data_IF_368039372879
#
_entry.id   IF_368039372879
#
_cell.length_a   1.000
_cell.length_b   1.000
_cell.length_c   1.000
_cell.angle_alpha   90.00
_cell.angle_beta   90.00
_cell.angle_gamma   90.00
#
_symmetry.space_group_name_H-M   'P 1'
#
loop_
_entity.id
_entity.type
_entity.pdbx_description
1 polymer ?
#
# COMPACT_ATOMS: atom_id res chain seq x y z
N UNK A 1 -62.65 61.18 -47.81
CA UNK A 1 -63.96 61.74 -48.01
C UNK A 1 -64.57 60.55 -47.36
N UNK A 2 -65.50 60.94 -46.10
CA UNK A 2 -66.66 60.57 -45.31
C UNK A 2 -66.27 59.39 -44.73
N UNK A 3 -67.19 58.95 -43.47
CA UNK A 3 -67.77 59.46 -42.66
C UNK A 3 -68.10 58.08 -41.51
N UNK A 4 -67.80 58.28 -40.06
CA UNK A 4 -68.41 58.03 -38.98
C UNK A 4 -68.30 57.37 -37.81
N UNK A 5 -67.70 58.46 -36.91
CA UNK A 5 -68.95 58.08 -35.35
C UNK A 5 -69.44 57.35 -35.10
N UNK A 6 -68.70 56.08 -34.03
CA UNK A 6 -68.49 56.81 -31.97
C UNK A 6 -70.08 56.28 -31.52
N UNK A 7 -69.39 56.07 -30.68
CA UNK A 7 -71.16 55.40 -29.90
C UNK A 7 -70.57 54.16 -28.86
N UNK A 8 -70.41 54.51 -27.51
CA UNK A 8 -70.89 54.61 -26.29
C UNK A 8 -72.09 53.43 -26.33
N UNK A 9 -71.85 52.61 -24.81
CA UNK A 9 -72.03 52.55 -23.44
C UNK A 9 -71.76 51.29 -22.41
N UNK A 10 -70.50 52.23 -21.67
CA UNK A 10 -71.19 52.45 -20.46
C UNK A 10 -71.30 51.71 -19.49
N UNK A 11 -70.67 50.63 -18.60
CA UNK A 11 -71.27 50.76 -17.14
C UNK A 11 -71.97 49.83 -16.34
N UNK A 12 -71.43 48.83 -15.44
CA UNK A 12 -71.77 48.67 -14.00
C UNK A 12 -71.67 47.41 -13.35
N UNK A 13 -70.39 46.80 -12.97
CA UNK A 13 -70.48 46.82 -11.77
C UNK A 13 -71.16 45.67 -10.58
N UNK A 14 -70.27 44.87 -10.24
CA UNK A 14 -70.71 44.70 -8.90
C UNK A 14 -71.01 43.23 -8.48
N UNK A 15 -70.22 42.73 -7.56
CA UNK A 15 -70.32 41.27 -6.35
C UNK A 15 -69.00 40.46 -6.75
N UNK A 16 -67.91 40.10 -5.93
CA UNK A 16 -67.85 39.36 -4.56
C UNK A 16 -68.36 38.49 -4.08
N UNK A 17 -67.58 37.61 -3.10
CA UNK A 17 -66.99 36.01 -2.81
C UNK A 17 -67.08 35.28 -3.68
N UNK A 18 -65.90 34.57 -4.00
CA UNK A 18 -65.47 33.50 -3.12
C UNK A 18 -64.09 32.87 -3.26
N UNK A 19 -63.71 32.84 -1.48
CA UNK A 19 -62.51 32.05 -1.25
C UNK A 19 -62.45 30.51 -1.34
N UNK A 20 -61.65 29.64 -2.41
CA UNK A 20 -61.56 28.37 -2.30
C UNK A 20 -60.81 28.21 -3.41
N UNK A 21 -59.52 28.25 -3.55
CA UNK A 21 -58.44 28.23 -4.16
C UNK A 21 -57.43 27.07 -3.22
N UNK A 22 -58.11 26.55 -1.99
CA UNK A 22 -57.67 25.24 -1.73
C UNK A 22 -58.03 24.10 -2.07
N UNK A 23 -57.59 22.75 -2.52
CA UNK A 23 -57.29 21.19 -2.32
C UNK A 23 -58.49 21.07 -3.16
N UNK A 24 -58.43 21.14 -4.15
CA UNK A 24 -58.56 19.81 -5.18
C UNK A 24 -57.10 19.27 -5.49
N UNK A 25 -56.07 18.71 -4.73
CA UNK A 25 -55.90 18.12 -4.90
C UNK A 25 -55.96 17.01 -5.91
N UNK A 26 -55.51 16.98 -7.66
CA UNK A 26 -56.43 15.98 -8.02
C UNK A 26 -55.55 14.53 -7.74
N UNK A 27 -56.65 13.98 -6.92
CA UNK A 27 -56.41 12.72 -5.99
C UNK A 27 -56.08 11.51 -7.25
N UNK A 28 -54.71 11.59 -7.08
CA UNK A 28 -54.55 10.72 -8.32
C UNK A 28 -54.55 9.55 -7.80
N UNK A 29 -55.44 9.01 -8.90
CA UNK A 29 -56.53 7.43 -8.67
C UNK A 29 -55.47 6.47 -9.16
N UNK A 30 -54.48 6.19 -8.39
CA UNK A 30 -53.58 5.13 -8.48
C UNK A 30 -54.44 3.90 -9.13
N UNK A 31 -55.44 3.72 -9.01
CA UNK A 31 -56.28 2.41 -9.58
C UNK A 31 -56.55 2.92 -11.24
N UNK A 32 -56.85 4.36 -11.73
CA UNK A 32 -56.88 3.81 -13.05
C UNK A 32 -55.75 4.18 -13.62
N UNK A 33 -54.06 4.51 -13.27
CA UNK A 33 -52.98 4.03 -13.48
C UNK A 33 -52.80 2.47 -13.65
N UNK A 34 -53.13 1.79 -12.34
CA UNK A 34 -53.11 0.48 -12.64
C UNK A 34 -54.01 -0.30 -13.62
N UNK A 35 -55.12 0.39 -13.87
CA UNK A 35 -56.01 -0.40 -15.32
C UNK A 35 -55.45 -0.27 -16.19
N UNK A 36 -54.72 1.12 -16.53
CA UNK A 36 -54.37 1.34 -18.05
C UNK A 36 -52.95 0.50 -17.73
N UNK A 37 -52.33 0.05 -16.72
CA UNK A 37 -50.94 -1.08 -16.54
C UNK A 37 -51.29 -2.30 -16.71
N UNK A 38 -52.69 -2.68 -16.48
CA UNK A 38 -53.22 -3.78 -17.06
C UNK A 38 -53.43 -4.35 -18.02
N UNK A 39 -54.19 -3.35 -19.03
CA UNK A 39 -54.66 -3.79 -20.48
C UNK A 39 -53.33 -3.25 -20.92
N UNK A 40 -52.00 -2.93 -20.70
CA UNK A 40 -51.14 -3.65 -21.67
C UNK A 40 -49.96 -4.21 -21.05
N UNK A 41 -50.07 -5.34 -20.40
CA UNK A 41 -49.45 -6.02 -19.71
C UNK A 41 -48.55 -7.04 -20.30
N UNK A 42 -48.97 -7.00 -21.73
CA UNK A 42 -48.10 -7.57 -22.34
C UNK A 42 -47.32 -7.25 -23.18
N UNK A 43 -47.14 -5.64 -23.30
CA UNK A 43 -46.33 -4.87 -23.96
C UNK A 43 -45.57 -4.44 -22.83
N UNK A 44 -45.77 -4.38 -21.12
CA UNK A 44 -44.71 -4.27 -19.96
C UNK A 44 -44.37 -5.37 -19.92
N UNK A 45 -44.94 -6.46 -19.61
CA UNK A 45 -44.12 -7.55 -20.22
C UNK A 45 -42.98 -8.17 -20.74
N UNK A 46 -43.10 -7.68 -22.30
CA UNK A 46 -41.88 -8.10 -23.03
C UNK A 46 -41.24 -6.38 -23.07
N UNK A 47 -41.38 -5.47 -22.80
CA UNK A 47 -39.96 -4.64 -22.18
C UNK A 47 -39.31 -5.28 -20.99
N UNK A 48 -40.10 -5.80 -20.22
CA UNK A 48 -39.50 -6.08 -19.02
C UNK A 48 -38.69 -7.66 -19.26
N UNK A 49 -39.21 -8.58 -20.26
CA UNK A 49 -37.87 -9.08 -20.41
C UNK A 49 -36.89 -8.60 -21.05
N UNK A 50 -37.03 -7.91 -22.27
CA UNK A 50 -36.01 -7.39 -23.27
C UNK A 50 -35.22 -6.83 -22.43
N UNK A 51 -35.32 -5.93 -21.21
CA UNK A 51 -34.32 -5.52 -20.40
C UNK A 51 -33.91 -6.52 -19.26
N UNK A 52 -34.71 -7.74 -18.76
CA UNK A 52 -34.31 -8.28 -18.25
C UNK A 52 -33.14 -9.40 -18.67
N UNK A 53 -33.66 -9.88 -19.88
CA UNK A 53 -32.73 -10.45 -20.56
C UNK A 53 -31.46 -10.20 -21.10
N UNK A 54 -31.38 -8.82 -21.17
CA UNK A 54 -30.35 -8.17 -21.52
C UNK A 54 -29.43 -8.16 -20.33
N UNK A 55 -30.02 -7.73 -19.07
CA UNK A 55 -29.12 -7.89 -18.01
C UNK A 55 -28.85 -8.78 -17.52
N UNK A 56 -29.58 -9.97 -17.74
CA UNK A 56 -28.76 -11.87 -17.43
C UNK A 56 -27.72 -12.10 -18.56
N UNK A 57 -27.39 -11.43 -19.87
CA UNK A 57 -26.61 -11.68 -21.20
C UNK A 57 -25.53 -11.02 -20.31
N UNK A 58 -25.76 -10.07 -20.07
CA UNK A 58 -24.32 -8.83 -19.27
C UNK A 58 -23.90 -9.12 -18.25
N UNK A 59 -24.29 -9.62 -17.34
CA UNK A 59 -23.90 -10.05 -16.03
C UNK A 59 -23.28 -11.94 -16.60
N UNK A 60 -23.95 -12.25 -16.55
CA UNK A 60 -23.22 -13.79 -17.47
C UNK A 60 -21.87 -13.22 -17.77
N UNK A 61 -21.87 -12.72 -18.75
CA UNK A 61 -20.39 -12.44 -19.69
C UNK A 61 -19.60 -11.56 -18.56
N UNK A 62 -19.99 -10.75 -17.57
CA UNK A 62 -19.13 -10.01 -16.72
C UNK A 62 -17.90 -11.32 -16.10
N UNK A 63 -16.77 -10.72 -16.50
CA UNK A 63 -15.74 -11.49 -15.74
C UNK A 63 -15.63 -11.11 -14.01
N UNK A 64 -15.31 -12.12 -13.09
CA UNK A 64 -15.55 -12.09 -11.98
C UNK A 64 -14.47 -10.96 -11.68
N UNK A 65 -15.11 -10.51 -10.78
CA UNK A 65 -13.32 -9.78 -10.23
C UNK A 65 -12.86 -10.24 -8.44
N UNK A 66 -11.97 -10.95 -8.79
CA UNK A 66 -11.50 -11.61 -6.81
C UNK A 66 -10.97 -10.50 -5.87
N UNK A 67 -10.63 -10.26 -4.74
CA UNK A 67 -10.31 -9.15 -4.09
C UNK A 67 -9.49 -10.02 -3.14
N UNK A 68 -8.19 -10.10 -3.11
CA UNK A 68 -7.36 -10.04 -1.71
C UNK A 68 -6.91 -9.24 -1.13
N UNK A 69 -7.13 -9.97 0.43
CA UNK A 69 -6.34 -8.89 1.36
C UNK A 69 -5.20 -9.33 2.22
N UNK A 70 -4.51 -8.05 3.22
CA UNK A 70 -3.71 -8.57 3.84
C UNK A 70 -4.15 -7.15 5.21
N UNK A 71 -4.23 -7.73 6.18
CA UNK A 71 -4.14 -6.44 7.76
C UNK A 71 -2.58 -7.03 8.22
N UNK A 72 -2.05 -5.61 8.46
CA UNK A 72 -0.44 -4.86 9.34
C UNK A 72 -0.87 -4.39 10.25
N UNK A 73 -0.57 -4.67 11.65
CA UNK A 73 -0.49 -4.41 12.48
C UNK A 73 0.98 -3.76 12.36
N UNK A 74 1.06 -2.50 12.82
CA UNK A 74 2.11 -1.31 13.11
C UNK A 74 2.27 -1.25 14.70
N UNK A 75 3.21 -1.79 15.43
CA UNK A 75 3.67 -1.29 16.35
C UNK A 75 4.32 -0.02 16.72
N UNK A 76 3.26 1.13 17.18
CA UNK A 76 3.83 2.31 17.27
C UNK A 76 4.59 2.27 18.63
N UNK A 77 5.69 2.49 18.46
CA UNK A 77 6.69 3.17 19.57
C UNK A 77 6.45 4.15 19.88
N UNK A 78 5.66 5.08 20.79
CA UNK A 78 5.68 6.25 21.98
C UNK A 78 6.95 7.01 21.76
N UNK A 79 7.89 7.40 21.47
CA UNK A 79 9.13 8.09 21.51
C UNK A 79 8.76 9.14 22.63
N UNK A 80 9.76 9.51 23.33
CA UNK A 80 9.67 10.28 24.09
C UNK A 80 9.14 12.20 23.28
N UNK A 81 9.42 12.19 21.72
CA UNK A 81 9.62 13.49 20.94
C UNK A 81 7.19 13.28 20.58
N UNK A 82 6.90 12.25 20.89
CA UNK A 82 5.53 12.40 20.74
C UNK A 82 4.73 13.10 22.00
N UNK A 83 5.31 12.31 22.71
CA UNK A 83 4.66 13.13 24.43
C UNK A 83 5.12 14.28 24.30
N UNK A 84 6.16 15.14 23.80
CA UNK A 84 6.71 16.38 24.20
C UNK A 84 5.70 17.21 22.79
N UNK A 85 5.59 16.89 21.66
CA UNK A 85 4.75 17.55 20.71
C UNK A 85 3.34 17.69 20.85
N UNK A 86 2.43 16.00 21.43
CA UNK A 86 1.03 16.41 22.14
C UNK A 86 1.12 17.53 22.88
N UNK A 87 2.08 17.61 24.13
CA UNK A 87 2.28 18.79 24.82
C UNK A 87 2.37 20.21 24.75
N UNK A 88 2.42 19.88 23.23
CA UNK A 88 2.66 21.55 22.56
C UNK A 88 1.37 21.94 21.84
N UNK A 89 0.53 20.73 21.40
CA UNK A 89 -0.63 20.92 20.62
C UNK A 89 -0.14 21.35 18.98
N UNK A 90 1.00 20.55 19.05
CA UNK A 90 1.71 20.49 17.67
C UNK A 90 1.37 19.00 16.71
N UNK A 91 0.37 19.05 16.32
CA UNK A 91 -0.24 17.83 15.71
C UNK A 91 0.64 17.63 14.45
N UNK A 92 1.57 16.47 14.78
CA UNK A 92 2.42 15.63 14.03
C UNK A 92 1.24 14.61 13.23
N UNK A 93 1.46 14.73 11.88
CA UNK A 93 0.88 13.71 10.97
C UNK A 93 0.34 12.57 11.39
N UNK A 94 -1.02 11.76 11.45
CA UNK A 94 -0.86 10.45 11.77
C UNK A 94 -0.14 9.15 11.45
N UNK A 95 0.67 8.84 12.00
CA UNK A 95 2.21 8.02 11.51
C UNK A 95 0.87 6.97 10.95
N UNK A 96 0.20 6.47 10.99
CA UNK A 96 0.00 5.60 10.14
C UNK A 96 -0.53 5.73 8.92
N UNK A 97 -1.27 7.31 8.55
CA UNK A 97 -1.57 7.58 6.91
C UNK A 97 -0.21 7.42 6.40
N UNK A 98 0.81 7.89 7.03
CA UNK A 98 2.78 8.09 6.55
C UNK A 98 2.94 6.95 5.92
N UNK A 99 2.72 5.96 6.84
CA UNK A 99 2.66 4.25 6.83
C UNK A 99 1.97 3.48 5.02
N UNK A 100 0.90 4.37 5.52
CA UNK A 100 0.10 4.20 3.97
C UNK A 100 0.19 4.74 2.85
N UNK A 101 0.93 5.98 2.49
CA UNK A 101 1.82 6.56 1.39
C UNK A 101 2.87 5.53 1.30
N UNK A 102 4.15 5.33 2.20
CA UNK A 102 4.91 4.54 1.78
C UNK A 102 4.79 2.82 0.99
N UNK A 103 3.56 1.83 1.30
CA UNK A 103 3.30 0.81 1.54
C UNK A 103 2.57 1.40 -0.34
N UNK A 104 1.94 2.58 -0.90
CA UNK A 104 1.66 2.67 -1.69
C UNK A 104 2.79 3.24 -2.49
N UNK A 105 4.05 2.94 -2.44
CA UNK A 105 5.45 4.04 -3.07
C UNK A 105 5.69 3.29 -3.96
N UNK A 106 6.39 3.88 -5.29
CA UNK A 106 6.28 3.27 -6.36
C UNK A 106 7.47 2.49 -6.45
N UNK A 107 8.47 2.84 -5.37
CA UNK A 107 9.70 2.05 -4.74
C UNK A 107 9.16 0.39 -4.17
N UNK A 108 8.29 0.40 -3.68
CA UNK A 108 7.20 -1.06 -3.39
C UNK A 108 7.08 -1.97 -4.93
N UNK A 109 6.02 -0.88 -5.88
CA UNK A 109 5.17 -1.40 -6.72
C UNK A 109 6.41 -2.16 -7.64
N UNK A 110 7.43 -1.22 -8.01
CA UNK A 110 8.53 -1.29 -8.75
C UNK A 110 9.23 -3.14 -8.25
N UNK A 111 9.38 -3.07 -6.97
CA UNK A 111 9.87 -4.59 -6.49
C UNK A 111 8.54 -6.33 -6.39
N UNK A 112 7.89 -5.21 -6.53
CA UNK A 112 6.55 -6.04 -6.84
C UNK A 112 6.48 -7.07 -8.33
N UNK A 113 6.60 -6.05 -9.22
CA UNK A 113 6.45 -6.16 -10.50
C UNK A 113 7.69 -6.73 -11.17
N UNK A 114 8.90 -6.32 -10.25
CA UNK A 114 10.23 -7.10 -10.33
C UNK A 114 10.19 -9.03 -10.47
N UNK A 115 9.55 -9.12 -8.85
CA UNK A 115 9.46 -10.02 -8.14
C UNK A 115 8.28 -11.49 -8.68
N UNK A 116 7.35 -10.56 -9.54
CA UNK A 116 5.84 -11.35 -9.98
C UNK A 116 6.46 -11.32 -11.69
N UNK A 117 7.45 -10.80 -12.15
CA UNK A 117 7.26 -10.88 -14.05
C UNK A 117 5.96 -10.37 -14.46
N UNK A 118 4.85 -9.53 -13.69
CA UNK A 118 4.14 -8.76 -14.16
C UNK A 118 3.87 -7.54 -15.15
N UNK A 119 5.35 -8.15 -16.16
CA UNK A 119 5.31 -6.80 -17.04
C UNK A 119 5.05 -7.61 -18.52
N UNK A 120 4.24 -8.93 -18.59
CA UNK A 120 3.46 -9.19 -19.88
C UNK A 120 2.28 -9.25 -19.95
N UNK A 121 1.55 -9.37 -21.17
CA UNK A 121 0.14 -10.03 -21.14
C UNK A 121 -0.55 -11.02 -22.17
N UNK A 122 -0.94 -11.93 -22.20
CA UNK A 122 -1.36 -12.58 -23.46
C UNK A 122 -2.20 -11.34 -24.31
N UNK A 123 -2.28 -11.63 -25.69
CA UNK A 123 -3.27 -10.94 -26.37
C UNK A 123 -3.78 -12.01 -27.65
N UNK A 124 -4.69 -12.07 -28.10
CA UNK A 124 -5.29 -12.80 -29.25
C UNK A 124 -5.27 -14.01 -29.04
N UNK A 125 -6.16 -14.45 -28.29
CA UNK A 125 -6.41 -15.99 -27.97
C UNK A 125 -7.34 -16.74 -28.59
N UNK A 126 -6.89 -17.86 -29.34
CA UNK A 126 -7.99 -18.30 -30.54
C UNK A 126 -9.10 -18.85 -29.72
N UNK A 127 -10.54 -19.20 -30.51
CA UNK A 127 -11.74 -19.51 -29.95
C UNK A 127 -11.60 -21.14 -29.72
N UNK A 128 -11.15 -21.52 -28.51
CA UNK A 128 -10.58 -23.12 -28.26
C UNK A 128 -9.63 -23.23 -27.66
N UNK A 129 -8.44 -22.28 -27.39
CA UNK A 129 -7.23 -22.59 -27.07
C UNK A 129 -7.80 -22.46 -25.34
N UNK A 130 -7.00 -22.97 -24.21
CA UNK A 130 -7.39 -23.23 -22.58
C UNK A 130 -5.68 -23.54 -22.73
N UNK A 131 -4.99 -23.06 -21.64
CA UNK A 131 -3.90 -22.77 -21.07
C UNK A 131 -3.56 -22.00 -19.95
N UNK A 132 -2.72 -22.31 -19.13
CA UNK A 132 -2.06 -21.78 -17.86
C UNK A 132 -0.58 -21.10 -17.90
N UNK A 133 -0.26 -20.23 -17.93
CA UNK A 133 1.14 -19.73 -17.99
C UNK A 133 1.24 -19.69 -16.39
N UNK A 134 2.39 -20.79 -15.90
CA UNK A 134 3.03 -20.64 -14.69
C UNK A 134 4.34 -20.00 -14.49
N UNK A 135 4.89 -19.33 -15.28
CA UNK A 135 6.51 -19.12 -15.29
C UNK A 135 6.26 -18.36 -16.60
N UNK A 136 6.53 -17.19 -17.01
CA UNK A 136 7.06 -16.38 -18.23
C UNK A 136 7.95 -14.88 -17.57
N UNK A 137 9.11 -15.35 -18.29
CA UNK A 137 10.07 -13.91 -18.06
C UNK A 137 10.71 -14.30 -19.16
N UNK A 138 10.95 -12.97 -19.63
CA UNK A 138 12.06 -12.49 -21.03
C UNK A 138 12.96 -11.35 -20.38
N UNK A 139 14.08 -11.00 -20.74
CA UNK A 139 15.35 -10.65 -20.23
C UNK A 139 15.65 -9.99 -21.09
N UNK A 140 14.48 -9.77 -22.43
CA UNK A 140 15.37 -9.12 -23.65
C UNK A 140 15.50 -7.60 -23.91
N UNK A 141 16.25 -6.75 -24.33
CA UNK A 141 16.40 -5.80 -23.88
C UNK A 141 15.34 -4.89 -24.56
N UNK A 142 14.45 -5.25 -25.45
CA UNK A 142 13.35 -4.81 -26.11
C UNK A 142 12.25 -5.05 -25.48
N UNK A 143 11.25 -3.47 -25.30
CA UNK A 143 10.50 -3.46 -24.46
C UNK A 143 9.67 -3.76 -25.09
N UNK A 144 9.36 -3.75 -26.74
CA UNK A 144 7.92 -4.05 -27.29
C UNK A 144 7.85 -5.44 -28.09
N UNK A 145 9.22 -6.16 -27.30
CA UNK A 145 9.02 -7.97 -28.08
C UNK A 145 7.46 -8.31 -27.90
N UNK A 146 6.93 -9.14 -28.87
CA UNK A 146 5.62 -9.81 -29.08
C UNK A 146 6.02 -11.29 -29.66
N UNK A 147 5.82 -12.54 -28.73
CA UNK A 147 6.16 -13.62 -28.75
C UNK A 147 5.00 -14.32 -29.40
N UNK A 148 5.00 -15.02 -30.37
CA UNK A 148 3.60 -15.75 -30.84
C UNK A 148 4.34 -17.23 -30.78
N UNK A 149 3.26 -17.59 -29.90
CA UNK A 149 3.09 -19.39 -29.69
C UNK A 149 2.19 -19.88 -30.40
N UNK A 150 2.75 -20.97 -30.99
CA UNK A 150 1.78 -21.91 -32.29
C UNK A 150 1.90 -23.41 -31.76
N UNK A 151 0.55 -23.68 -31.71
CA UNK A 151 0.43 -25.62 -31.59
C UNK A 151 0.91 -26.07 -32.51
N UNK A 152 1.68 -27.39 -32.33
CA UNK A 152 2.15 -28.28 -33.75
C UNK A 152 1.18 -29.46 -33.30
N UNK A 153 0.41 -29.67 -31.63
CA UNK A 153 0.05 -31.22 -31.37
C UNK A 153 -0.41 -30.85 -29.93
N UNK A 154 -1.13 -31.96 -29.70
CA UNK A 154 -1.89 -31.96 -28.08
C UNK A 154 -1.28 -31.24 -27.09
N UNK A 155 0.37 -31.43 -26.68
CA UNK A 155 1.38 -30.76 -25.70
C UNK A 155 2.34 -30.63 -26.17
N UNK A 156 2.60 -29.96 -27.68
CA UNK A 156 3.35 -29.44 -27.98
C UNK A 156 3.46 -28.14 -29.04
N UNK A 157 3.99 -26.95 -28.75
CA UNK A 157 4.55 -25.68 -29.13
C UNK A 157 5.19 -25.04 -29.82
N UNK A 158 5.58 -24.42 -30.85
CA UNK A 158 6.73 -23.81 -30.76
C UNK A 158 6.31 -22.16 -30.84
N UNK A 159 7.49 -21.45 -30.17
CA UNK A 159 7.29 -20.22 -29.76
C UNK A 159 8.42 -19.52 -30.97
N UNK A 160 7.14 -18.41 -31.61
CA UNK A 160 8.19 -17.59 -32.90
C UNK A 160 8.03 -16.66 -32.01
N UNK A 161 9.04 -15.35 -32.91
CA UNK A 161 9.62 -14.03 -32.24
C UNK A 161 8.76 -12.93 -33.13
N UNK A 162 8.40 -11.79 -33.37
CA UNK A 162 7.98 -10.96 -34.66
C UNK A 162 8.32 -11.35 -35.90
N UNK A 163 9.52 -11.70 -36.14
CA UNK A 163 9.90 -11.89 -37.36
C UNK A 163 9.58 -12.93 -38.02
N UNK A 164 8.87 -14.41 -36.96
CA UNK A 164 7.90 -15.52 -37.61
C UNK A 164 9.63 -16.34 -37.41
N UNK A 165 10.34 -16.28 -36.30
CA UNK A 165 11.37 -16.95 -36.60
C UNK A 165 11.35 -17.47 -35.10
N UNK A 166 11.37 -18.97 -35.19
CA UNK A 166 11.12 -19.68 -34.80
C UNK A 166 12.15 -20.11 -33.09
N UNK A 167 11.96 -19.72 -32.31
CA UNK A 167 12.97 -19.22 -30.99
C UNK A 167 13.20 -20.54 -30.42
N UNK A 168 11.83 -21.39 -29.96
CA UNK A 168 12.05 -22.55 -29.62
C UNK A 168 10.92 -23.40 -29.82
N UNK A 169 11.28 -24.96 -29.59
CA UNK A 169 9.66 -26.13 -29.49
C UNK A 169 9.77 -26.09 -28.02
N UNK A 170 8.58 -26.29 -27.21
CA UNK A 170 8.56 -26.57 -26.15
C UNK A 170 7.43 -27.58 -26.15
N UNK A 171 7.44 -27.99 -24.52
CA UNK A 171 6.35 -29.18 -24.22
C UNK A 171 5.53 -28.43 -23.02
N UNK A 172 4.02 -29.05 -22.89
CA UNK A 172 2.95 -28.33 -22.01
C UNK A 172 3.64 -29.28 -20.86
N UNK A 173 3.61 -28.48 -19.31
CA UNK A 173 4.41 -28.94 -18.12
C UNK A 173 5.88 -29.45 -18.53
N UNK A 174 6.77 -29.04 -19.32
CA UNK A 174 7.85 -28.81 -19.05
C UNK A 174 8.47 -26.93 -19.14
N UNK A 175 9.59 -26.77 -18.14
CA UNK A 175 9.95 -25.28 -18.37
C UNK A 175 11.19 -25.50 -19.84
N UNK A 176 10.25 -24.46 -20.59
CA UNK A 176 10.91 -23.63 -21.67
C UNK A 176 12.18 -22.98 -21.96
N UNK A 177 13.49 -23.40 -21.96
CA UNK A 177 14.38 -21.90 -22.09
C UNK A 177 15.28 -21.92 -22.95
N UNK A 178 15.33 -21.04 -23.77
CA UNK A 178 15.57 -20.72 -24.72
C UNK A 178 16.16 -19.27 -24.80
N UNK A 179 17.51 -18.80 -25.17
CA UNK A 179 18.13 -17.73 -24.63
C UNK A 179 18.09 -16.91 -23.78
N UNK A 180 17.40 -14.94 -23.38
CA UNK A 180 16.39 -14.78 -22.69
C UNK A 180 14.94 -14.96 -22.31
N UNK A 181 14.54 -16.01 -23.26
CA UNK A 181 13.18 -16.76 -22.77
C UNK A 181 13.18 -17.85 -21.69
N UNK A 182 11.95 -17.97 -21.03
CA UNK A 182 11.81 -18.59 -20.09
C UNK A 182 9.90 -18.78 -20.08
N UNK A 183 9.72 -20.12 -20.67
CA UNK A 183 8.12 -20.07 -20.64
C UNK A 183 7.87 -21.34 -19.79
N UNK A 184 6.77 -21.42 -19.03
CA UNK A 184 5.80 -22.49 -18.41
C UNK A 184 4.64 -22.50 -18.62
N UNK A 185 4.16 -23.38 -19.68
CA UNK A 185 2.74 -23.61 -20.08
C UNK A 185 1.89 -25.22 -19.49
N UNK A 186 0.65 -24.87 -18.69
CA UNK A 186 0.65 -25.97 -18.19
C UNK A 186 -1.32 -26.10 -18.68
N UNK A 187 -1.74 -27.06 -18.41
CA UNK A 187 -3.24 -27.13 -18.84
C UNK A 187 -3.69 -26.69 -20.27
N UNK A 188 -2.20 -27.00 -21.48
CA UNK A 188 -2.58 -26.77 -22.52
C UNK A 188 -3.60 -27.74 -23.68
N UNK A 189 -4.83 -27.09 -24.03
CA UNK A 189 -5.55 -27.87 -24.57
C UNK A 189 -6.01 -27.02 -25.75
N UNK A 190 -6.13 -27.69 -27.16
CA UNK A 190 -6.58 -27.48 -28.54
C UNK A 190 -5.90 -27.55 -29.60
N UNK A 191 -6.42 -27.12 -30.34
CA UNK A 191 -5.98 -27.95 -32.20
C UNK A 191 -5.09 -27.32 -32.39
N UNK A 192 -3.53 -27.92 -33.50
CA UNK A 192 -2.79 -27.73 -34.39
C UNK A 192 -3.48 -26.79 -34.96
N UNK A 193 -2.48 -25.63 -35.04
CA UNK A 193 -2.53 -24.37 -35.80
C UNK A 193 -3.07 -22.83 -35.00
N UNK A 194 -3.65 -23.34 -33.96
CA UNK A 194 -4.26 -22.63 -32.66
C UNK A 194 -2.76 -21.94 -32.23
N UNK A 195 -3.41 -20.52 -31.88
CA UNK A 195 -2.06 -19.47 -31.55
C UNK A 195 -2.31 -18.51 -30.33
N UNK A 196 -1.84 -18.14 -29.69
CA UNK A 196 -1.43 -16.96 -28.50
C UNK A 196 -0.16 -16.30 -28.68
N UNK A 197 -0.56 -14.79 -28.61
CA UNK A 197 0.63 -14.00 -28.46
C UNK A 197 0.78 -13.74 -26.86
N UNK A 198 2.02 -13.63 -27.23
CA UNK A 198 2.43 -13.10 -25.37
C UNK A 198 3.08 -11.44 -25.47
N UNK A 199 2.86 -10.40 -25.27
CA UNK A 199 3.35 -9.02 -25.44
C UNK A 199 4.19 -8.76 -24.23
N UNK A 200 5.05 -7.94 -24.38
CA UNK A 200 5.49 -7.13 -23.10
C UNK A 200 4.83 -5.83 -22.74
N UNK A 201 5.18 -6.00 -21.64
CA UNK A 201 4.58 -4.18 -21.23
C UNK A 201 5.30 -3.51 -20.96
N UNK A 202 5.73 -2.46 -21.52
CA UNK A 202 7.29 -1.28 -20.61
C UNK A 202 7.03 -1.47 -18.90
N UNK A 203 8.08 -1.47 -18.59
CA UNK A 203 8.02 -1.87 -16.97
C UNK A 203 7.27 -0.39 -16.16
N UNK A 204 7.40 0.90 -17.04
CA UNK A 204 6.56 1.61 -15.89
C UNK A 204 5.17 1.83 -16.44
N UNK A 205 4.86 1.06 -17.30
CA UNK A 205 3.04 1.24 -17.49
C UNK A 205 2.76 0.13 -16.53
N UNK A 206 3.39 -0.72 -16.21
CA UNK A 206 3.16 -2.17 -15.49
C UNK A 206 3.13 -1.32 -14.03
N UNK A 207 3.86 -0.88 -13.81
CA UNK A 207 4.30 -0.37 -12.36
C UNK A 207 3.15 0.88 -12.19
N UNK A 208 2.61 1.61 -13.00
CA UNK A 208 1.74 2.62 -12.86
C UNK A 208 0.61 1.65 -12.66
N UNK A 209 0.03 1.15 -13.90
CA UNK A 209 -1.29 0.24 -13.62
C UNK A 209 -1.71 -1.08 -12.30
N UNK A 210 -0.25 -1.19 -11.80
CA UNK A 210 -0.35 -1.87 -10.47
C UNK A 210 -0.99 -1.38 -9.30
N UNK A 211 0.15 0.14 -9.52
CA UNK A 211 -0.08 1.11 -8.68
C UNK A 211 -1.43 1.72 -8.12
N UNK A 212 -1.63 2.04 -9.31
CA UNK A 212 -3.19 2.59 -9.44
C UNK A 212 -4.46 1.89 -8.74
N UNK A 213 -4.24 0.02 -8.43
CA UNK A 213 -5.01 -0.73 -8.54
C UNK A 213 -4.77 -1.03 -6.75
N UNK A 214 -3.39 -0.82 -6.20
CA UNK A 214 -3.20 -1.01 -4.89
C UNK A 214 -4.00 0.15 -4.04
N UNK A 215 -5.31 -0.49 -3.18
CA UNK A 215 -5.53 0.16 -2.08
C UNK A 215 -5.14 -0.22 -0.53
N UNK A 216 -4.83 1.09 0.30
CA UNK A 216 -4.18 0.40 1.65
C UNK A 216 -4.91 1.87 2.09
N UNK A 217 -5.80 1.25 3.35
CA UNK A 217 -6.07 1.81 4.23
C UNK A 217 -6.55 1.65 5.84
N UNK A 218 -6.15 2.36 6.98
CA UNK A 218 -6.75 1.92 7.80
C UNK A 218 -8.02 1.55 8.77
N UNK A 219 -8.33 0.54 9.12
CA UNK A 219 -8.99 -0.23 9.28
C UNK A 219 -10.42 0.26 9.78
N UNK A 220 -9.63 1.61 11.17
CA UNK A 220 -10.47 2.75 11.27
C UNK A 220 -9.74 3.23 11.75
N UNK A 221 -10.46 4.68 11.81
CA UNK A 221 -9.41 6.13 12.28
C UNK A 221 -8.51 5.68 13.80
N UNK A 222 -7.42 6.10 14.08
CA UNK A 222 -6.60 5.90 15.40
C UNK A 222 -6.33 4.50 15.38
N UNK A 223 -6.62 3.53 14.80
CA UNK A 223 -5.96 2.17 14.62
C UNK A 223 -4.74 1.80 13.90
N UNK A 224 -4.01 1.31 14.75
CA UNK A 224 -2.77 0.69 13.99
C UNK A 224 -2.65 -0.16 13.29
N UNK A 225 -3.79 -0.16 12.47
CA UNK A 225 -4.21 -1.44 11.61
C UNK A 225 -4.42 -1.00 9.96
N UNK A 226 -3.67 -1.37 9.25
CA UNK A 226 -3.60 -1.25 8.06
C UNK A 226 -4.27 -2.37 7.21
N UNK A 227 -5.07 -2.10 6.62
CA UNK A 227 -5.79 -3.28 5.41
C UNK A 227 -4.97 -2.76 4.17
N UNK A 228 -4.72 -3.98 3.43
CA UNK A 228 -3.92 -3.98 2.05
C UNK A 228 -5.05 -4.66 1.04
N UNK A 229 -5.59 -4.14 -0.13
CA UNK A 229 -6.31 -4.68 -0.72
C UNK A 229 -5.89 -4.72 -2.22
N UNK A 230 -6.21 -5.61 -2.93
CA UNK A 230 -5.82 -5.66 -4.51
C UNK A 230 -7.13 -6.26 -5.19
N UNK A 231 -7.66 -6.01 -6.68
CA UNK A 231 -8.69 -6.75 -6.80
C UNK A 231 -8.15 -7.18 -8.54
N UNK A 232 -8.16 -8.88 -8.72
CA UNK A 232 -8.05 -9.00 -9.92
C UNK A 232 -8.84 -10.25 -10.77
N UNK A 233 -8.96 -10.79 -12.02
CA UNK A 233 -9.87 -11.31 -12.41
C UNK A 233 -9.12 -13.03 -12.17
N UNK A 234 -8.06 -12.82 -11.89
CA UNK A 234 -6.95 -14.31 -11.40
C UNK A 234 -6.89 -14.06 -9.87
N UNK A 235 -7.50 -15.06 -9.00
CA UNK A 235 -7.89 -15.34 -7.55
C UNK A 235 -5.90 -15.38 -7.24
N UNK A 236 -5.19 -15.83 -8.26
CA UNK A 236 -4.16 -16.42 -7.68
C UNK A 236 -3.07 -15.36 -7.90
N UNK A 237 -2.98 -14.53 -8.43
CA UNK A 237 -2.60 -13.14 -9.06
C UNK A 237 -2.63 -12.37 -7.86
N UNK A 238 -3.71 -12.24 -7.80
CA UNK A 238 -4.17 -11.10 -6.10
C UNK A 238 -3.73 -11.53 -5.13
N UNK A 239 -4.01 -12.78 -5.09
CA UNK A 239 -3.43 -13.47 -3.50
C UNK A 239 -1.70 -13.03 -2.99
N UNK A 240 -1.16 -13.58 -4.36
CA UNK A 240 0.51 -13.35 -4.83
C UNK A 240 1.13 -12.01 -4.82
N UNK A 241 0.20 -10.86 -5.10
CA UNK A 241 0.33 -9.36 -5.49
C UNK A 241 0.32 -9.07 -4.06
N UNK A 242 -0.33 -9.28 -3.51
CA UNK A 242 -0.69 -9.18 -1.90
C UNK A 242 0.52 -9.48 -0.86
N UNK A 243 0.62 -10.80 -1.05
CA UNK A 243 1.37 -11.09 0.10
C UNK A 243 2.86 -10.52 -0.62
N UNK A 244 3.03 -10.46 -1.46
CA UNK A 244 4.96 -9.82 -2.28
C UNK A 244 4.93 -8.37 -1.66
N UNK A 245 3.53 -7.89 -2.12
CA UNK A 245 3.67 -6.52 -1.68
C UNK A 245 4.04 -6.08 -0.25
N UNK A 246 3.13 -6.88 1.05
CA UNK A 246 3.72 -6.84 2.26
C UNK A 246 5.25 -7.53 2.47
N UNK A 247 5.55 -8.16 1.83
CA UNK A 247 7.07 -8.62 1.87
C UNK A 247 7.79 -7.48 1.72
N UNK A 248 7.77 -6.90 0.42
CA UNK A 248 8.97 -5.63 -0.46
C UNK A 248 8.16 -4.92 1.11
N UNK A 249 7.26 -4.52 1.51
CA UNK A 249 6.80 -3.35 2.27
C UNK A 249 8.13 -3.52 3.61
N UNK A 250 7.64 -4.76 4.32
CA UNK A 250 8.71 -5.16 5.66
C UNK A 250 9.80 -5.32 5.46
N UNK A 251 10.78 -5.92 4.21
CA UNK A 251 11.93 -5.57 3.74
C UNK A 251 11.90 -4.38 3.90
N UNK A 252 11.58 -2.84 3.15
CA UNK A 252 11.86 -1.84 2.77
C UNK A 252 11.88 -1.05 4.18
N UNK A 253 10.44 -1.27 5.06
CA UNK A 253 10.70 -0.66 6.17
C UNK A 253 11.65 -1.16 7.10
N UNK A 254 12.12 -2.41 6.83
CA UNK A 254 13.53 -2.78 8.20
C UNK A 254 15.01 -2.36 7.65
N UNK A 255 14.96 -2.45 5.79
CA UNK A 255 16.13 -1.80 5.53
C UNK A 255 16.37 0.46 6.23
N UNK A 256 15.19 0.83 5.66
CA UNK A 256 15.36 2.07 6.24
C UNK A 256 15.33 2.28 7.49
N UNK A 257 14.78 1.65 8.63
CA UNK A 257 14.83 2.05 10.05
C UNK A 257 16.61 1.65 10.20
N UNK A 258 16.94 0.46 9.81
CA UNK A 258 18.65 -0.08 10.37
C UNK A 258 19.53 1.22 9.48
N UNK A 259 19.21 1.70 8.22
CA UNK A 259 19.97 2.84 7.59
C UNK A 259 19.89 3.77 9.03
N UNK A 260 19.07 4.10 9.39
CA UNK A 260 18.44 5.14 10.08
C UNK A 260 19.68 5.20 11.61
N UNK A 261 19.75 3.75 11.99
CA UNK A 261 19.86 3.40 13.29
C UNK A 261 21.64 3.35 13.13
N UNK A 262 21.72 3.11 12.06
CA UNK A 262 23.10 3.16 11.79
C UNK A 262 24.18 4.66 11.56
N UNK A 263 22.99 5.53 10.86
CA UNK A 263 23.54 6.84 10.77
C UNK A 263 23.50 7.69 12.33
N UNK A 264 22.51 7.26 13.10
CA UNK A 264 22.56 7.74 14.32
C UNK A 264 23.73 7.49 15.21
N UNK A 265 24.20 6.30 14.96
CA UNK A 265 25.40 5.88 16.32
C UNK A 265 26.26 6.28 15.54
N UNK A 266 26.42 6.49 14.32
CA UNK A 266 27.69 7.24 13.53
C UNK A 266 27.86 8.48 14.10
N UNK A 267 26.78 9.48 13.77
CA UNK A 267 26.67 10.35 14.55
C UNK A 267 26.90 10.58 15.94
N UNK A 268 26.81 9.51 17.03
CA UNK A 268 26.92 9.62 18.30
C UNK A 268 28.12 9.13 18.54
N UNK A 269 29.44 8.34 17.81
CA UNK A 269 30.44 8.42 17.84
C UNK A 269 31.58 9.40 17.23
N UNK A 270 31.25 10.26 16.43
CA UNK A 270 31.75 10.94 15.92
C UNK A 270 31.36 12.83 16.89
N UNK A 271 30.36 12.20 17.78
CA UNK A 271 30.58 13.43 18.70
C UNK A 271 31.16 12.96 20.85
N UNK A 272 31.28 11.64 20.99
CA UNK A 272 32.27 11.11 21.50
C UNK A 272 33.85 12.02 21.36
N UNK A 273 34.15 11.17 20.19
CA UNK A 273 35.61 11.77 19.52
C UNK A 273 35.74 13.17 19.66
N UNK A 274 34.51 14.20 19.54
CA UNK A 274 34.74 15.64 19.52
C UNK A 274 34.88 15.54 20.72
N UNK A 275 33.95 15.52 21.95
CA UNK A 275 34.27 15.20 23.50
C UNK A 275 35.50 15.22 24.10
N UNK A 276 35.74 13.87 23.63
CA UNK A 276 37.96 13.59 23.68
C UNK A 276 38.31 14.57 23.43
N UNK A 277 38.27 15.07 22.25
CA UNK A 277 39.29 15.96 22.19
C UNK A 277 39.79 17.15 22.61
N UNK A 278 37.96 17.39 23.28
CA UNK A 278 38.11 19.28 24.14
C UNK A 278 38.45 18.99 25.36
N UNK A 279 37.89 17.42 25.78
CA UNK A 279 38.88 16.88 26.77
C UNK A 279 40.09 17.05 27.39
N UNK A 280 40.58 16.09 26.31
CA UNK A 280 42.50 16.57 26.24
C UNK A 280 42.78 17.57 26.03
N UNK A 281 42.13 18.25 25.37
CA UNK A 281 42.54 19.94 25.41
C UNK A 281 42.68 21.09 26.57
N UNK A 282 41.56 20.77 26.95
CA UNK A 282 40.98 21.31 28.87
C UNK A 282 41.66 20.49 29.70
N UNK A 283 42.39 19.29 29.41
CA UNK A 283 43.44 18.82 30.52
C UNK A 283 45.16 19.00 30.17
N UNK A 284 45.41 19.43 29.10
CA UNK A 284 46.44 20.38 28.85
C UNK A 284 46.56 21.69 28.52
N UNK A 285 45.39 22.36 28.77
CA UNK A 285 45.55 23.63 29.13
C UNK A 285 45.48 23.35 30.93
N UNK A 286 44.93 23.08 31.15
CA UNK A 286 45.28 23.19 32.97
C UNK A 286 47.01 22.85 33.01
N UNK A 287 46.90 21.59 32.64
CA UNK A 287 48.61 21.71 32.85
C UNK A 287 49.30 22.61 32.72
N UNK A 288 49.70 22.91 31.56
CA UNK A 288 49.95 24.59 30.89
C UNK A 288 50.07 25.53 32.12
N UNK A 289 48.83 25.83 32.45
CA UNK A 289 48.11 26.62 33.54
C UNK A 289 49.13 26.37 34.86
N UNK A 290 49.42 24.81 35.14
CA UNK A 290 49.94 24.74 36.43
C UNK A 290 51.54 24.90 36.72
N UNK A 291 51.81 24.97 35.14
CA UNK A 291 53.74 24.54 34.92
C UNK A 291 53.75 26.22 34.61
N UNK A 292 52.75 27.10 34.41
CA UNK A 292 53.43 28.19 34.42
C UNK A 292 53.30 29.51 35.81
N UNK A 293 52.33 28.76 36.29
CA UNK A 293 52.01 29.61 37.80
C UNK A 293 52.95 29.40 38.47
N UNK A 294 53.77 28.23 38.74
CA UNK A 294 54.75 27.99 39.69
C UNK A 294 54.08 28.23 41.30
N UNK A 295 53.12 27.79 41.26
CA UNK A 295 51.85 27.06 42.36
C UNK A 295 52.12 25.45 42.93
N UNK A 296 53.70 25.28 43.21
CA UNK A 296 54.14 23.85 43.79
C UNK A 296 54.26 24.14 45.12
N UNK A 297 52.85 23.59 45.65
CA UNK A 297 52.90 23.04 46.86
C UNK A 297 51.19 23.64 47.58
N UNK A 298 50.48 22.33 46.37
CA UNK A 298 49.33 22.12 47.06
C UNK A 298 49.68 20.58 48.09
N UNK A 299 48.98 21.10 49.24
CA UNK A 299 49.10 20.23 50.06
C UNK A 299 48.87 18.52 49.56
N UNK A 300 49.71 17.95 50.09
CA UNK A 300 49.92 16.28 49.75
C UNK A 300 48.16 15.74 49.21
N UNK A 301 47.23 16.05 50.56
CA UNK A 301 46.01 15.98 50.68
C UNK A 301 45.09 16.35 49.49
N UNK A 302 45.55 18.07 48.84
CA UNK A 302 44.44 18.31 47.86
C UNK A 302 45.11 18.20 46.63
N UNK A 303 46.49 17.27 46.62
CA UNK A 303 46.91 16.51 45.29
C UNK A 303 45.83 15.55 44.98
N UNK A 304 45.71 14.40 46.53
CA UNK A 304 45.11 13.30 46.13
C UNK A 304 43.56 13.62 45.96
N UNK A 305 43.02 14.98 46.54
CA UNK A 305 41.65 15.45 46.24
C UNK A 305 41.43 15.53 44.96
N UNK A 306 42.35 16.10 44.37
CA UNK A 306 42.08 16.04 42.61
C UNK A 306 42.37 15.01 42.28
N UNK A 307 43.32 13.96 42.14
CA UNK A 307 43.34 12.81 41.18
C UNK A 307 41.89 12.37 42.08
N UNK A 308 41.54 12.09 43.40
CA UNK A 308 40.54 11.34 43.21
C UNK A 308 38.37 11.85 42.43
N UNK A 309 39.15 13.22 42.23
CA UNK A 309 37.97 14.11 41.78
C UNK A 309 38.33 13.68 39.75
N UNK A 310 39.42 13.62 39.59
CA UNK A 310 39.35 12.92 38.42
C UNK A 310 39.37 11.69 37.81
N UNK A 311 39.51 10.68 38.98
CA UNK A 311 39.15 9.44 38.65
C UNK A 311 37.83 9.20 38.65
N UNK A 312 37.13 10.04 39.69
CA UNK A 312 35.62 9.97 39.85
C UNK A 312 34.79 10.78 38.59
N UNK A 313 35.24 11.44 38.19
CA UNK A 313 34.88 11.98 36.59
C UNK A 313 34.92 11.14 35.51
N UNK A 314 36.37 10.84 35.40
CA UNK A 314 36.62 8.70 34.48
C UNK A 314 35.26 7.97 34.85
N UNK A 315 35.42 7.79 36.10
CA UNK A 315 34.44 6.41 36.69
C UNK A 315 33.25 6.98 36.14
N UNK A 316 32.29 8.04 36.46
CA UNK A 316 31.40 8.77 35.86
C UNK A 316 31.35 9.04 34.71
N UNK A 317 32.12 9.02 34.10
CA UNK A 317 32.00 9.49 32.27
C UNK A 317 31.81 7.48 31.75
N UNK A 318 32.82 7.04 32.22
CA UNK A 318 32.00 5.35 31.61
C UNK A 318 30.93 5.01 32.38
N UNK A 319 31.07 4.93 33.17
CA UNK A 319 29.68 4.64 33.98
C UNK A 319 28.15 5.15 33.18
N UNK A 320 28.32 6.44 32.92
CA UNK A 320 27.23 7.10 31.73
C UNK A 320 27.50 6.86 30.48
N UNK A 321 28.87 6.07 29.96
CA UNK A 321 28.06 5.52 28.63
C UNK A 321 27.58 4.16 28.90
N UNK A 322 28.57 3.26 30.37
CA UNK A 322 27.77 1.75 30.10
C UNK A 322 26.41 1.59 30.54
N UNK A 323 26.03 2.71 30.91
CA UNK A 323 24.19 2.90 31.35
C UNK A 323 23.50 3.19 29.71
N UNK A 324 23.76 4.29 28.69
CA UNK A 324 23.35 4.38 27.73
C UNK A 324 23.43 3.05 26.97
N UNK A 325 24.51 2.15 26.64
CA UNK A 325 24.75 0.86 26.22
C UNK A 325 23.78 0.07 26.54
N UNK A 326 23.24 0.11 28.09
CA UNK A 326 22.64 -0.91 28.67
C UNK A 326 20.82 0.04 28.17
N UNK A 327 20.76 0.77 28.15
CA UNK A 327 19.67 1.47 27.56
C UNK A 327 19.09 1.16 26.23
N UNK A 328 20.21 1.04 25.16
CA UNK A 328 20.63 0.27 24.10
C UNK A 328 20.23 -1.04 24.49
N UNK A 329 20.22 -1.78 24.28
CA UNK A 329 20.77 -3.28 24.14
C UNK A 329 19.40 -3.81 25.15
N UNK A 330 18.63 -2.66 25.83
CA UNK A 330 17.15 -3.17 26.75
C UNK A 330 16.58 -2.65 25.57
N UNK A 331 16.31 -1.78 24.63
CA UNK A 331 15.69 -1.02 23.72
C UNK A 331 15.51 -2.10 22.47
N UNK A 332 16.89 -2.80 22.21
CA UNK A 332 16.91 -3.75 21.38
C UNK A 332 16.41 -5.37 21.37
N UNK A 333 15.98 -5.50 22.92
CA UNK A 333 15.67 -6.86 22.74
C UNK A 333 13.88 -6.75 23.35
N UNK A 334 13.37 -7.77 22.51
CA UNK A 334 11.99 -8.26 22.28
C UNK A 334 11.54 -8.56 23.50
N UNK A 335 10.16 -7.68 24.24
CA UNK A 335 9.76 -8.27 25.43
C UNK A 335 9.38 -8.71 25.72
N UNK A 336 9.83 -9.59 26.69
CA UNK A 336 9.67 -10.69 27.65
C UNK A 336 7.98 -11.26 27.74
N UNK A 337 7.71 -12.84 27.48
CA UNK A 337 6.58 -13.07 27.65
C UNK A 337 5.96 -13.08 28.69
N UNK A 338 4.45 -12.64 28.84
CA UNK A 338 3.72 -12.40 30.12
C UNK A 338 3.93 -13.80 30.60
N UNK A 339 4.49 -14.44 31.74
CA UNK A 339 4.07 -14.93 32.75
C UNK A 339 2.93 -14.76 33.69
N UNK A 340 1.89 -16.18 33.63
CA UNK A 340 0.93 -16.54 34.48
C UNK A 340 1.08 -15.92 36.27
N UNK A 341 0.06 -15.31 36.98
CA UNK A 341 0.29 -14.44 38.17
C UNK A 341 0.26 -15.37 38.80
N UNK A 342 1.50 -15.84 39.62
CA UNK A 342 1.50 -16.84 40.92
C UNK A 342 0.94 -16.23 42.05
N UNK A 343 0.06 -15.96 42.51
CA UNK A 343 -0.60 -14.91 44.23
C UNK A 343 0.09 -15.85 45.24
N UNK A 344 1.46 -15.80 45.76
CA UNK A 344 1.72 -16.61 46.82
C UNK A 344 0.53 -16.18 48.29
N UNK A 345 -0.21 -17.42 48.64
CA UNK A 345 -0.67 -17.17 49.74
C UNK A 345 0.58 -17.52 50.96
N UNK A 346 0.69 -15.92 51.77
CA UNK A 346 1.14 -16.22 52.99
C UNK A 346 0.33 -16.38 54.02
N UNK A 347 0.29 -18.03 54.93
CA UNK A 347 0.05 -18.44 55.87
C UNK A 347 1.09 -18.69 56.43
N UNK A 348 1.57 -18.59 57.44
CA UNK A 348 2.41 -19.16 58.55
C UNK A 348 2.40 -18.03 59.56
N UNK A 349 1.63 -18.19 60.53
CA UNK A 349 1.35 -18.11 62.02
C UNK A 349 2.64 -18.85 63.06
N UNK A 350 3.64 -18.39 63.71
CA UNK A 350 3.76 -18.99 64.53
C UNK A 350 4.46 -18.26 65.63
#
# INVERSE_FOLDING_TARGET
MTSELNGRDQSRNSGDSDASFFQQSDEVDLREYIRVLMRRRRTLAMAFCVIFIGAVTYTFTMKPVYEASATLYLRQEKGRMDTLSGTLGLTLQNPVETEVEIIKSRTNAEQVVKRLHLDWKVTRVSSGLTFRIDDFADNSPDPDSEYYVTLNGPDSYTVSDQDDRALAKGRSGQLLQSGPLRLLLSELRGNPGESFNISLIPFQSAVNSIRSRIDAAEVRKMTSIIKITFQDTDPIKARDLVNTLCAVYLENSLALKTQEASKTLEFIEQNLGGVRSDLDTAEKNLEAYKSETRVVQLDKEAQELVQKISETEKLRTGLALQRKQAEFALAALPSPPSWPNWRFRSGLSW
#
